data_IF_360979412815
#
_entry.id   IF_360979412815
#
_cell.length_a   1.000
_cell.length_b   1.000
_cell.length_c   1.000
_cell.angle_alpha   90.00
_cell.angle_beta   90.00
_cell.angle_gamma   90.00
#
_symmetry.space_group_name_H-M   'P 1'
#
loop_
_entity.id
_entity.type
_entity.pdbx_description
1 polymer ?
#
# COMPACT_ATOMS: atom_id res chain seq x y z
N UNK A 1 -63.43 -5.24 -26.96
CA UNK A 1 -63.79 -4.55 -25.42
C UNK A 1 -62.51 -5.33 -25.06
N UNK A 2 -61.29 -5.34 -25.86
CA UNK A 2 -59.78 -5.66 -25.45
C UNK A 2 -58.97 -4.95 -24.82
N UNK A 3 -58.75 -3.85 -24.83
CA UNK A 3 -57.82 -2.78 -24.59
C UNK A 3 -57.33 -2.77 -23.30
N UNK A 4 -57.98 -2.70 -22.39
CA UNK A 4 -57.86 -2.33 -20.73
C UNK A 4 -57.47 -3.49 -19.98
N UNK A 5 -57.13 -4.91 -20.71
CA UNK A 5 -55.94 -5.71 -20.16
C UNK A 5 -54.66 -5.19 -20.38
N UNK A 6 -54.30 -4.71 -21.31
CA UNK A 6 -52.71 -4.62 -21.57
C UNK A 6 -51.72 -3.45 -20.32
N UNK A 7 -52.81 -2.76 -19.96
CA UNK A 7 -52.12 -1.73 -18.98
C UNK A 7 -52.19 -2.21 -18.01
N UNK A 8 -53.21 -3.04 -17.27
CA UNK A 8 -53.33 -3.39 -16.08
C UNK A 8 -51.83 -4.27 -15.68
N UNK A 9 -51.58 -4.86 -17.08
CA UNK A 9 -50.19 -6.14 -16.48
C UNK A 9 -49.19 -5.40 -16.35
N UNK A 10 -49.02 -4.40 -16.79
CA UNK A 10 -47.53 -4.06 -16.88
C UNK A 10 -47.85 -3.01 -15.76
N UNK A 11 -49.22 -2.23 -15.08
CA UNK A 11 -48.72 -1.81 -13.63
C UNK A 11 -48.37 -2.76 -12.66
N UNK A 12 -48.73 -4.00 -12.96
CA UNK A 12 -48.64 -5.29 -11.73
C UNK A 12 -47.70 -5.68 -11.53
N UNK A 13 -46.56 -5.53 -12.39
CA UNK A 13 -44.91 -5.65 -12.39
C UNK A 13 -44.08 -5.09 -12.37
N UNK A 14 -44.55 -3.63 -12.23
CA UNK A 14 -43.68 -2.67 -11.56
C UNK A 14 -43.59 -2.57 -9.93
N UNK A 15 -44.43 -3.19 -9.42
CA UNK A 15 -44.65 -3.13 -7.56
C UNK A 15 -44.04 -4.34 -7.26
N UNK A 16 -43.50 -5.21 -7.79
CA UNK A 16 -43.09 -6.31 -7.36
C UNK A 16 -41.41 -6.63 -7.21
N UNK A 17 -40.81 -5.14 -8.01
CA UNK A 17 -39.36 -5.69 -7.73
C UNK A 17 -38.81 -4.38 -6.51
N UNK A 18 -39.64 -4.22 -5.55
CA UNK A 18 -39.46 -2.87 -4.30
C UNK A 18 -38.97 -3.67 -3.44
N UNK A 19 -38.84 -5.20 -3.10
CA UNK A 19 -38.65 -6.44 -2.27
C UNK A 19 -36.98 -6.28 -2.34
N UNK A 20 -36.11 -5.77 -3.01
CA UNK A 20 -34.67 -6.04 -3.22
C UNK A 20 -33.41 -5.42 -2.88
N UNK A 21 -34.09 -4.25 -2.19
CA UNK A 21 -33.39 -2.96 -1.55
C UNK A 21 -32.71 -3.17 -0.35
N UNK A 22 -32.45 -4.24 0.64
CA UNK A 22 -32.20 -4.32 1.67
C UNK A 22 -31.73 -5.82 2.54
N UNK A 23 -31.19 -6.31 1.23
CA UNK A 23 -29.94 -7.93 1.44
C UNK A 23 -28.79 -7.22 2.65
N UNK A 24 -28.01 -6.21 2.34
CA UNK A 24 -27.10 -5.93 3.33
C UNK A 24 -26.64 -4.51 3.81
N UNK A 25 -27.95 -4.78 4.90
CA UNK A 25 -27.97 -4.47 6.50
C UNK A 25 -26.76 -4.98 7.24
N UNK A 26 -25.73 -4.02 7.21
CA UNK A 26 -24.38 -4.20 8.02
C UNK A 26 -24.33 -5.18 8.80
N UNK A 27 -23.32 -5.65 8.99
CA UNK A 27 -22.48 -6.72 9.48
C UNK A 27 -22.07 -5.70 10.98
N UNK A 28 -22.64 -5.58 11.73
CA UNK A 28 -22.54 -4.52 12.73
C UNK A 28 -21.17 -5.24 13.82
N UNK A 29 -20.00 -4.88 13.20
CA UNK A 29 -19.11 -4.65 13.89
C UNK A 29 -19.19 -3.97 15.33
N UNK A 30 -20.04 -4.13 16.41
CA UNK A 30 -20.18 -3.69 17.85
C UNK A 30 -19.03 -4.11 18.67
N UNK A 31 -17.99 -4.20 18.14
CA UNK A 31 -17.04 -3.66 18.98
C UNK A 31 -16.43 -2.57 19.69
N UNK A 32 -16.08 -1.98 21.38
CA UNK A 32 -15.75 -0.92 21.30
C UNK A 32 -14.66 -0.75 20.79
N UNK A 33 -14.38 0.39 19.93
CA UNK A 33 -13.15 0.60 18.89
C UNK A 33 -12.01 0.54 19.91
N UNK A 34 -11.62 -1.00 20.02
CA UNK A 34 -9.97 -1.05 20.86
C UNK A 34 -9.18 -0.55 19.62
N UNK A 35 -8.40 0.48 20.60
CA UNK A 35 -7.56 1.46 20.11
C UNK A 35 -6.14 0.52 19.66
N UNK A 36 -5.75 0.34 18.52
CA UNK A 36 -4.31 -0.49 18.62
C UNK A 36 -3.63 -0.09 19.14
N UNK A 37 -2.67 -1.41 19.65
CA UNK A 37 -2.07 -0.93 20.62
C UNK A 37 -0.81 -0.13 19.98
N UNK A 38 -0.64 1.32 20.86
CA UNK A 38 0.49 2.10 20.19
C UNK A 38 1.78 1.50 19.71
N UNK A 39 2.17 1.90 18.29
CA UNK A 39 3.26 0.79 17.54
C UNK A 39 3.94 1.08 18.63
N UNK A 40 4.99 -0.23 19.67
CA UNK A 40 6.21 0.20 19.90
C UNK A 40 6.97 -0.03 18.87
N UNK A 41 7.48 1.56 18.82
CA UNK A 41 9.23 1.27 17.60
C UNK A 41 10.11 0.95 19.04
N UNK A 42 10.28 -0.30 18.46
CA UNK A 42 11.43 -0.53 18.89
C UNK A 42 12.63 0.31 18.05
N UNK A 43 13.37 1.37 18.60
CA UNK A 43 14.46 1.53 18.18
C UNK A 43 15.49 0.97 18.55
N UNK A 44 16.23 0.29 17.04
CA UNK A 44 17.28 -0.29 16.60
C UNK A 44 18.25 1.20 16.58
N UNK A 45 19.37 0.50 17.49
CA UNK A 45 20.78 1.49 16.94
C UNK A 45 21.22 0.11 16.14
N UNK A 46 22.00 1.14 15.45
CA UNK A 46 22.84 0.71 14.02
C UNK A 46 24.29 1.78 14.16
N UNK A 47 25.05 0.67 14.49
CA UNK A 47 26.45 1.28 14.29
C UNK A 47 26.90 1.03 12.59
N UNK A 48 27.47 2.15 12.01
CA UNK A 48 28.12 2.20 10.68
C UNK A 48 29.46 1.93 10.62
N UNK A 49 30.19 1.23 9.68
CA UNK A 49 31.70 1.22 9.43
C UNK A 49 32.25 2.87 9.59
N UNK A 50 33.15 2.92 10.18
CA UNK A 50 34.04 4.22 9.58
C UNK A 50 34.89 3.70 8.12
N UNK A 51 34.28 3.40 7.12
CA UNK A 51 35.01 3.15 5.71
C UNK A 51 34.63 3.92 4.60
N UNK A 52 35.63 4.53 4.42
CA UNK A 52 35.95 4.75 2.68
C UNK A 52 34.37 3.87 1.79
N UNK A 53 33.46 4.92 1.23
CA UNK A 53 32.45 4.39 0.05
C UNK A 53 32.96 5.26 -0.98
N UNK A 54 32.36 5.05 -2.33
CA UNK A 54 32.67 5.80 -3.53
C UNK A 54 31.30 5.79 -3.50
N UNK A 55 30.64 6.59 -4.38
CA UNK A 55 29.50 7.25 -5.27
C UNK A 55 29.56 6.97 -6.64
N UNK A 56 28.22 7.19 -7.24
CA UNK A 56 28.38 6.17 -8.68
C UNK A 56 29.04 7.76 -9.47
N UNK A 57 29.55 8.72 -9.31
CA UNK A 57 30.77 9.85 -10.23
C UNK A 57 31.99 8.90 -9.42
N UNK A 58 32.55 8.35 -8.78
CA UNK A 58 33.64 7.65 -8.08
C UNK A 58 34.36 8.30 -6.93
N UNK A 59 33.80 10.05 -6.35
CA UNK A 59 33.58 10.52 -5.23
C UNK A 59 33.77 10.06 -3.62
N UNK A 60 34.27 9.96 -2.83
CA UNK A 60 34.37 9.60 -1.74
C UNK A 60 33.34 9.94 -0.89
N UNK A 61 32.90 9.34 -0.09
CA UNK A 61 31.41 9.86 1.01
C UNK A 61 31.68 8.49 2.00
N UNK A 62 31.09 9.29 3.24
CA UNK A 62 30.86 8.48 4.32
C UNK A 62 29.53 8.27 4.60
N UNK A 63 29.07 6.95 4.50
CA UNK A 63 27.77 6.59 4.56
C UNK A 63 26.87 7.27 5.62
N UNK A 64 26.85 7.28 6.56
CA UNK A 64 26.65 7.66 8.46
C UNK A 64 26.03 9.21 7.95
N UNK A 65 27.16 10.07 7.86
CA UNK A 65 27.30 11.48 7.63
C UNK A 65 26.57 12.10 6.39
N UNK A 66 27.03 11.54 5.50
CA UNK A 66 26.62 12.46 4.16
C UNK A 66 25.22 11.55 3.54
N UNK A 67 25.39 10.38 3.65
CA UNK A 67 23.55 9.69 3.21
C UNK A 67 22.44 9.39 4.09
N UNK A 68 23.10 8.99 5.22
CA UNK A 68 22.11 8.58 6.10
C UNK A 68 21.46 10.37 7.15
N UNK A 69 22.07 11.28 8.05
CA UNK A 69 22.38 12.23 8.53
C UNK A 69 20.74 12.13 9.36
N UNK A 70 20.10 13.42 8.56
CA UNK A 70 18.62 13.45 9.04
C UNK A 70 17.44 12.99 8.27
N UNK A 71 17.87 12.32 7.01
CA UNK A 71 17.04 11.29 6.23
C UNK A 71 16.61 9.94 6.52
N UNK A 72 15.00 9.97 6.12
CA UNK A 72 14.81 8.65 6.52
C UNK A 72 15.05 7.88 4.87
N UNK A 73 16.16 6.96 5.34
CA UNK A 73 16.64 5.94 4.03
C UNK A 73 16.26 4.47 4.10
N UNK A 74 15.92 4.06 2.95
CA UNK A 74 15.33 2.96 2.62
C UNK A 74 17.19 2.38 1.77
N UNK A 75 17.77 1.10 2.21
CA UNK A 75 18.85 0.86 2.02
C UNK A 75 18.59 -0.18 1.11
N UNK A 76 19.70 -0.75 -0.08
CA UNK A 76 19.36 -2.57 -0.70
C UNK A 76 20.64 -2.46 -0.75
N UNK A 77 21.26 -3.88 -0.82
CA UNK A 77 22.70 -4.21 -1.16
C UNK A 77 22.79 -4.97 -2.06
N UNK A 78 23.22 -4.88 -3.35
CA UNK A 78 22.89 -5.59 -4.21
C UNK A 78 24.73 -6.21 -5.08
N UNK A 79 24.58 -7.05 -5.69
CA UNK A 79 25.48 -7.08 -6.66
C UNK A 79 25.06 -7.49 -8.06
N UNK A 80 26.14 -6.53 -8.97
CA UNK A 80 25.59 -6.09 -10.65
C UNK A 80 25.49 -7.71 -10.78
N UNK A 81 26.39 -8.66 -10.71
CA UNK A 81 26.35 -10.14 -11.05
C UNK A 81 25.00 -10.74 -10.95
N UNK A 82 24.20 -10.46 -9.85
CA UNK A 82 23.55 -11.45 -9.44
C UNK A 82 21.94 -11.24 -10.29
N UNK A 83 21.88 -12.41 -10.98
CA UNK A 83 20.64 -12.29 -12.24
C UNK A 83 18.99 -12.38 -11.83
N UNK A 84 18.75 -13.03 -10.47
CA UNK A 84 17.80 -13.44 -9.63
C UNK A 84 16.82 -12.44 -8.99
N UNK A 85 17.60 -12.46 -7.56
CA UNK A 85 16.56 -11.81 -6.26
C UNK A 85 16.85 -9.80 -6.72
N UNK A 86 18.53 -9.60 -7.74
CA UNK A 86 19.03 -8.39 -7.33
C UNK A 86 18.15 -7.69 -8.25
N UNK A 87 17.74 -7.51 -9.61
CA UNK A 87 16.91 -7.42 -10.43
C UNK A 87 15.37 -6.67 -10.22
N UNK A 88 15.13 -7.65 -9.21
CA UNK A 88 13.36 -7.98 -8.67
C UNK A 88 13.27 -6.71 -7.31
N UNK A 89 14.08 -6.68 -7.00
CA UNK A 89 14.84 -5.77 -5.48
C UNK A 89 14.86 -4.52 -6.12
N UNK A 90 15.79 -4.20 -7.05
CA UNK A 90 16.00 -3.18 -7.48
C UNK A 90 15.17 -2.21 -8.49
N UNK A 91 13.95 -3.24 -9.02
CA UNK A 91 12.68 -2.93 -9.79
C UNK A 91 11.83 -2.44 -8.62
N UNK A 92 11.64 -2.72 -7.34
CA UNK A 92 10.65 -2.49 -6.31
C UNK A 92 11.51 -1.30 -5.39
N UNK A 93 12.58 -1.13 -5.32
CA UNK A 93 13.12 0.16 -4.99
C UNK A 93 12.81 1.27 -5.59
N UNK A 94 12.73 0.90 -7.03
CA UNK A 94 12.82 2.20 -8.13
C UNK A 94 11.34 2.23 -7.75
N UNK A 95 10.12 1.58 -7.68
CA UNK A 95 9.17 2.40 -7.22
C UNK A 95 8.84 2.73 -6.32
N UNK A 96 9.41 2.22 -5.06
CA UNK A 96 9.85 2.48 -4.02
C UNK A 96 10.29 4.91 -3.62
N UNK A 97 10.86 4.57 -4.71
CA UNK A 97 11.03 6.07 -4.88
C UNK A 97 10.22 6.84 -5.80
N UNK A 98 9.81 6.59 -6.87
CA UNK A 98 8.68 7.47 -7.61
C UNK A 98 7.70 7.55 -6.95
N UNK A 99 6.79 6.67 -5.72
CA UNK A 99 6.04 6.97 -4.78
C UNK A 99 6.37 7.92 -3.66
N UNK A 100 7.69 7.48 -3.14
CA UNK A 100 8.23 8.52 -2.09
C UNK A 100 9.15 9.59 -1.85
N UNK A 101 9.67 9.80 -2.99
CA UNK A 101 10.97 10.24 -3.24
C UNK A 101 11.24 11.57 -4.59
#
# INVERSE_FOLDING_TARGET
MNRLHGGKLLGLSLLLASNLALAHAGHDHGGTPEQPPAAHQEKASVRFADVALLDQDGMPVRLEKDLVGDHLVVMGFIYTSCTTVCPVVSSIMSKVQQQLG
#
